data_IF_176895426369
#
_entry.id   IF_176895426369
#
_cell.length_a   1.000
_cell.length_b   1.000
_cell.length_c   1.000
_cell.angle_alpha   90.00
_cell.angle_beta   90.00
_cell.angle_gamma   90.00
#
_symmetry.space_group_name_H-M   'P 1'
#
loop_
_entity.id
_entity.type
_entity.pdbx_description
1 polymer ?
#
# COMPACT_ATOMS: atom_id res chain seq x y z
N UNK A 1 9.62 -26.46 -6.58
CA UNK A 1 8.29 -26.46 -5.38
C UNK A 1 8.63 -25.77 -4.01
N UNK A 2 8.80 -24.17 -4.23
CA UNK A 2 9.28 -23.56 -2.92
C UNK A 2 8.11 -23.29 -2.10
N UNK A 3 8.25 -23.46 -0.90
CA UNK A 3 7.64 -23.91 0.37
C UNK A 3 6.53 -23.12 0.09
N UNK A 4 5.35 -23.36 0.42
CA UNK A 4 4.06 -22.03 0.48
C UNK A 4 4.54 -21.83 2.20
N UNK A 5 4.50 -20.27 1.82
CA UNK A 5 4.31 -19.13 2.93
C UNK A 5 3.27 -19.55 4.04
N UNK A 6 3.57 -19.66 5.16
CA UNK A 6 2.78 -19.69 6.14
C UNK A 6 2.47 -17.94 6.62
N UNK A 7 1.57 -17.91 6.81
CA UNK A 7 0.81 -16.36 7.03
C UNK A 7 0.69 -16.61 8.69
N UNK A 8 2.28 -15.93 9.50
CA UNK A 8 2.22 -15.37 10.61
C UNK A 8 0.94 -14.30 11.35
N UNK A 9 -0.10 -14.19 12.38
CA UNK A 9 -0.80 -13.48 12.62
C UNK A 9 -0.18 -12.35 13.24
N UNK A 10 -0.11 -11.13 13.06
CA UNK A 10 0.26 -9.87 13.27
C UNK A 10 1.42 -9.47 12.69
N UNK A 11 1.92 -10.32 11.74
CA UNK A 11 3.13 -10.08 10.97
C UNK A 11 2.67 -8.99 9.62
N UNK A 12 2.92 -8.06 9.75
CA UNK A 12 2.43 -6.99 8.21
C UNK A 12 3.68 -7.26 6.97
N UNK A 13 3.01 -7.95 6.49
CA UNK A 13 3.01 -8.45 4.68
C UNK A 13 2.91 -7.49 3.67
N UNK A 14 3.67 -6.98 2.70
CA UNK A 14 4.24 -5.84 1.84
C UNK A 14 4.56 -6.30 0.63
N UNK A 15 4.02 -5.99 -0.82
CA UNK A 15 4.66 -5.48 -1.73
C UNK A 15 4.57 -7.09 -2.16
N UNK A 16 5.91 -7.80 -2.37
CA UNK A 16 6.06 -9.02 -3.14
C UNK A 16 5.98 -10.25 -2.20
N UNK A 17 5.79 -9.59 -0.62
CA UNK A 17 5.56 -11.11 0.48
C UNK A 17 3.79 -11.29 0.45
N UNK A 18 3.37 -10.04 0.40
CA UNK A 18 1.57 -9.88 0.13
C UNK A 18 1.23 -10.90 -1.22
N UNK A 19 1.79 -10.39 -2.02
CA UNK A 19 1.44 -11.00 -3.65
C UNK A 19 1.65 -12.39 -3.85
N UNK A 20 2.70 -13.19 -3.04
CA UNK A 20 3.35 -14.50 -3.31
C UNK A 20 2.19 -15.31 -2.86
N UNK A 21 1.02 -14.87 -1.35
CA UNK A 21 -0.23 -15.37 -0.86
C UNK A 21 -1.40 -15.41 -1.66
N UNK A 22 -1.39 -14.28 -2.48
CA UNK A 22 -2.70 -14.02 -3.82
C UNK A 22 -2.69 -15.00 -4.28
N UNK A 23 -3.78 -16.19 -4.74
CA UNK A 23 -3.58 -16.81 -6.05
C UNK A 23 -4.43 -16.35 -7.34
N UNK A 24 -3.33 -14.69 -7.95
CA UNK A 24 -3.87 -14.16 -9.00
C UNK A 24 -2.58 -14.55 -10.20
N UNK A 25 -3.36 -15.23 -11.09
CA UNK A 25 -2.24 -14.94 -12.73
C UNK A 25 -1.63 -13.60 -12.71
N UNK A 26 -0.33 -13.42 -12.33
CA UNK A 26 0.54 -12.27 -12.66
C UNK A 26 0.70 -12.53 -13.90
N UNK A 27 -0.04 -11.35 -14.97
CA UNK A 27 0.69 -11.73 -16.33
C UNK A 27 1.93 -10.54 -16.34
N UNK A 28 2.72 -10.70 -16.37
CA UNK A 28 4.21 -9.77 -16.21
C UNK A 28 4.44 -9.14 -17.32
N UNK A 29 3.85 -7.62 -17.77
CA UNK A 29 3.71 -6.95 -18.20
C UNK A 29 5.74 -6.53 -18.21
N UNK A 30 6.21 -6.30 -19.50
CA UNK A 30 7.10 -5.53 -19.91
C UNK A 30 7.29 -4.23 -19.56
N UNK A 31 8.88 -3.53 -19.04
CA UNK A 31 8.76 -2.59 -18.60
C UNK A 31 8.39 -1.25 -20.31
N UNK A 32 9.17 -1.47 -21.06
CA UNK A 32 8.90 -1.00 -21.97
C UNK A 32 7.26 -0.46 -22.16
N UNK A 33 6.46 -1.68 -22.07
CA UNK A 33 4.98 -1.60 -22.07
C UNK A 33 4.06 -0.89 -20.91
N UNK A 34 4.69 -0.59 -19.98
CA UNK A 34 4.26 0.40 -18.48
C UNK A 34 3.67 1.54 -19.40
N UNK A 35 2.52 2.12 -19.21
CA UNK A 35 1.61 3.24 -19.59
C UNK A 35 2.06 4.23 -18.42
N UNK A 36 2.55 5.42 -18.80
CA UNK A 36 3.20 6.12 -17.42
C UNK A 36 1.43 7.32 -17.42
N UNK A 37 1.15 7.34 -15.71
CA UNK A 37 -0.15 7.67 -15.51
C UNK A 37 0.02 9.05 -15.74
N UNK A 38 -1.23 9.56 -16.73
CA UNK A 38 -1.93 10.64 -17.13
C UNK A 38 -1.68 12.00 -16.32
N UNK A 39 -1.52 13.36 -16.70
CA UNK A 39 -1.27 14.27 -15.19
C UNK A 39 -2.21 14.11 -14.29
N UNK A 40 -3.60 14.51 -15.19
CA UNK A 40 -5.18 14.52 -14.56
C UNK A 40 -5.02 13.40 -13.22
N UNK A 41 -4.62 12.42 -13.34
CA UNK A 41 -5.05 11.25 -12.27
C UNK A 41 -3.70 11.30 -11.16
N UNK A 42 -2.97 12.11 -11.09
CA UNK A 42 -1.51 12.08 -10.34
C UNK A 42 -2.32 13.72 -9.00
N UNK A 43 -1.81 13.07 -8.00
CA UNK A 43 -2.27 13.94 -6.62
C UNK A 43 -1.19 15.00 -6.20
N UNK A 44 -0.75 16.21 -6.15
CA UNK A 44 0.31 16.85 -5.17
C UNK A 44 0.39 16.33 -4.06
N UNK A 45 1.46 15.91 -3.37
CA UNK A 45 1.90 15.75 -1.58
C UNK A 45 1.48 17.12 -1.30
N UNK A 46 1.26 17.12 0.06
CA UNK A 46 1.28 18.59 0.59
C UNK A 46 2.64 18.25 1.16
N UNK A 47 3.10 19.65 1.18
CA UNK A 47 4.80 19.69 1.54
C UNK A 47 4.68 19.89 3.64
N UNK A 48 3.57 19.68 4.48
CA UNK A 48 3.45 19.67 5.71
C UNK A 48 2.76 17.90 5.61
N UNK A 49 3.36 17.25 6.38
CA UNK A 49 2.59 15.78 6.93
C UNK A 49 2.41 15.62 8.36
N UNK A 50 2.52 16.66 9.21
CA UNK A 50 2.39 16.63 10.16
C UNK A 50 0.99 15.86 10.95
N UNK A 51 -0.24 16.34 10.68
CA UNK A 51 -0.89 15.49 10.60
C UNK A 51 -1.49 14.46 10.35
N UNK A 52 -1.15 14.21 9.10
CA UNK A 52 -0.72 12.76 8.68
C UNK A 52 -0.23 11.63 9.47
N UNK A 53 1.45 12.44 10.22
CA UNK A 53 1.70 11.27 10.86
C UNK A 53 0.94 11.51 12.41
N UNK A 54 0.46 12.12 13.12
CA UNK A 54 -0.58 11.93 14.06
C UNK A 54 -1.07 10.96 13.76
N UNK A 55 -2.45 11.08 12.93
CA UNK A 55 -3.21 9.99 12.82
C UNK A 55 -2.76 8.80 13.05
N UNK A 56 -1.67 8.52 12.11
CA UNK A 56 -0.74 7.48 11.59
C UNK A 56 -0.51 6.73 13.65
N UNK A 57 -0.15 7.85 14.08
CA UNK A 57 0.56 7.58 15.05
C UNK A 57 -0.72 6.81 16.32
N UNK A 58 -1.91 7.71 15.72
CA UNK A 58 -2.78 7.15 17.33
C UNK A 58 -3.81 5.95 16.39
N UNK A 59 -3.42 5.50 15.11
CA UNK A 59 -3.87 4.38 14.86
C UNK A 59 -3.36 3.47 15.21
N UNK A 60 -1.91 3.12 14.98
CA UNK A 60 -0.77 2.47 15.41
C UNK A 60 -0.96 2.33 17.26
N UNK A 61 -0.55 3.33 17.76
CA UNK A 61 -0.87 3.05 19.20
C UNK A 61 -2.39 2.15 19.72
N UNK A 62 -3.23 2.43 19.09
CA UNK A 62 -4.92 1.41 18.56
C UNK A 62 -4.50 0.02 18.83
N UNK A 63 -3.55 -0.14 18.10
CA UNK A 63 -3.61 -1.31 16.59
C UNK A 63 -4.16 -1.88 15.62
N UNK A 64 -4.64 -0.27 15.50
CA UNK A 64 -5.80 -0.32 14.01
C UNK A 64 -5.54 -0.37 12.68
N UNK A 65 -6.24 -0.90 11.71
CA UNK A 65 -6.03 -0.86 10.32
C UNK A 65 -6.72 0.05 9.43
N UNK A 66 -6.64 0.91 8.78
CA UNK A 66 -7.48 1.59 7.44
C UNK A 66 -7.07 1.20 6.28
N UNK A 67 -7.78 0.97 5.45
CA UNK A 67 -8.03 0.78 3.90
C UNK A 67 -7.24 1.73 3.32
N UNK A 68 -7.00 3.19 3.92
CA UNK A 68 -6.10 3.85 3.62
C UNK A 68 -4.76 4.08 3.42
N UNK A 69 -4.17 3.34 4.34
CA UNK A 69 -3.06 3.03 4.37
C UNK A 69 -2.48 1.56 4.03
N UNK A 70 -3.36 0.56 3.87
CA UNK A 70 -3.16 -0.81 3.57
C UNK A 70 -3.60 -0.78 1.48
N UNK A 71 -4.41 -0.28 1.12
CA UNK A 71 -3.94 0.21 -0.02
C UNK A 71 -3.21 1.27 -0.50
N UNK A 72 -2.40 1.82 -0.05
CA UNK A 72 -1.50 3.10 -0.39
C UNK A 72 -2.71 4.23 -1.33
N UNK A 73 -3.62 4.80 -0.38
CA UNK A 73 -4.87 5.54 -0.92
C UNK A 73 -4.37 6.93 -1.58
N UNK A 74 -4.67 7.11 -2.88
CA UNK A 74 -3.73 8.46 -3.30
C UNK A 74 -4.23 9.56 -3.01
N UNK A 75 -5.33 9.46 -2.31
CA UNK A 75 -6.23 10.64 -1.59
C UNK A 75 -5.66 10.65 0.27
N UNK A 76 -4.59 9.82 0.84
CA UNK A 76 -4.41 9.83 1.85
C UNK A 76 -4.32 11.01 2.52
N UNK A 77 -3.67 11.76 1.85
CA UNK A 77 -3.69 13.58 2.40
C UNK A 77 -3.97 14.37 2.29
N UNK A 78 -5.35 14.11 1.89
CA UNK A 78 -6.78 15.03 2.04
C UNK A 78 -7.46 14.37 3.10
N UNK A 79 -7.56 12.96 3.53
CA UNK A 79 -8.13 12.54 4.40
C UNK A 79 -7.55 12.43 5.67
N UNK A 80 -6.78 11.66 5.58
CA UNK A 80 -5.67 12.21 7.12
C UNK A 80 -5.21 13.47 7.34
#
# INVERSE_FOLDING_TARGET
MSKPIQMERGVKYRDADKMALIPVKTIVTEREELLRKPEWMKIKLPADSSKIQGIKAAMRKNGLHSVCEEASCPNLAECF
#
